data_IF_729412993237
#
_entry.id   IF_729412993237
#
_cell.length_a   1.000
_cell.length_b   1.000
_cell.length_c   1.000
_cell.angle_alpha   90.00
_cell.angle_beta   90.00
_cell.angle_gamma   90.00
#
_symmetry.space_group_name_H-M   'P 1'
#
loop_
_entity.id
_entity.type
_entity.pdbx_description
1 polymer ?
#
# COMPACT_ATOMS: atom_id res chain seq x y z
N UNK A 1 -23.95 -44.34 -8.94
CA UNK A 1 -22.67 -43.78 -8.23
C UNK A 1 -21.39 -43.15 -9.16
N UNK A 2 -22.02 -43.00 -10.64
CA UNK A 2 -20.81 -42.51 -11.30
C UNK A 2 -21.16 -40.57 -11.86
N UNK A 3 -22.51 -40.41 -11.38
CA UNK A 3 -23.03 -38.80 -11.86
C UNK A 3 -22.43 -37.64 -10.79
N UNK A 4 -22.38 -38.34 -9.61
CA UNK A 4 -21.73 -37.28 -8.59
C UNK A 4 -20.30 -37.31 -8.58
N UNK A 5 -19.86 -37.79 -9.20
CA UNK A 5 -18.24 -37.47 -9.11
C UNK A 5 -17.73 -37.09 -10.66
N UNK A 6 -18.92 -36.65 -11.25
CA UNK A 6 -17.99 -35.69 -12.32
C UNK A 6 -18.37 -34.47 -12.09
N UNK A 7 -19.64 -34.07 -11.16
CA UNK A 7 -20.03 -32.69 -10.46
C UNK A 7 -18.87 -32.13 -9.38
N UNK A 8 -18.00 -32.98 -8.66
CA UNK A 8 -16.82 -32.92 -7.57
C UNK A 8 -15.90 -32.57 -9.21
N UNK A 9 -15.44 -33.01 -10.08
CA UNK A 9 -14.35 -32.83 -10.58
C UNK A 9 -14.66 -31.60 -11.30
N UNK A 10 -15.99 -31.06 -12.11
CA UNK A 10 -16.51 -30.04 -12.43
C UNK A 10 -16.26 -28.65 -11.58
N UNK A 11 -16.57 -28.81 -9.82
CA UNK A 11 -16.36 -28.10 -8.93
C UNK A 11 -14.65 -27.93 -8.59
N UNK A 12 -13.89 -29.15 -8.70
CA UNK A 12 -12.16 -29.03 -8.51
C UNK A 12 -11.84 -28.22 -9.37
N UNK A 13 -11.88 -28.56 -10.66
CA UNK A 13 -11.93 -27.49 -11.88
C UNK A 13 -12.04 -25.96 -11.94
N UNK A 14 -13.46 -25.92 -11.07
CA UNK A 14 -13.56 -24.14 -11.10
C UNK A 14 -12.81 -23.37 -9.47
N UNK A 15 -12.15 -24.50 -8.82
CA UNK A 15 -11.60 -24.17 -7.59
C UNK A 15 -10.23 -24.19 -8.22
N UNK A 16 -9.43 -24.32 -9.10
CA UNK A 16 -8.19 -23.91 -9.67
C UNK A 16 -7.74 -23.27 -11.00
N UNK A 17 -9.24 -23.08 -11.35
CA UNK A 17 -9.66 -22.08 -12.68
C UNK A 17 -10.07 -20.37 -11.62
N UNK A 18 -9.17 -20.16 -10.09
CA UNK A 18 -9.06 -18.84 -9.40
C UNK A 18 -7.41 -18.88 -9.31
N UNK A 19 -6.71 -19.83 -10.38
CA UNK A 19 -5.73 -19.27 -10.91
C UNK A 19 -5.83 -17.45 -11.64
N UNK A 20 -6.44 -16.68 -11.11
CA UNK A 20 -7.03 -15.80 -11.35
C UNK A 20 -5.46 -15.16 -11.91
N UNK A 21 -5.60 -15.13 -13.31
CA UNK A 21 -4.30 -14.18 -14.20
C UNK A 21 -5.37 -12.81 -13.32
N UNK A 22 -4.22 -12.58 -12.46
CA UNK A 22 -4.07 -11.51 -12.24
C UNK A 22 -4.39 -10.09 -13.69
N UNK A 23 -5.61 -9.54 -14.03
CA UNK A 23 -6.09 -9.47 -15.31
C UNK A 23 -4.67 -8.32 -15.02
N UNK A 24 -3.99 -7.85 -16.04
CA UNK A 24 -3.04 -6.83 -15.98
C UNK A 24 -3.50 -5.37 -15.53
N UNK A 25 -3.26 -4.47 -14.62
CA UNK A 25 -4.19 -3.66 -14.70
C UNK A 25 -4.18 -2.94 -15.72
N UNK A 26 -5.40 -2.10 -15.94
CA UNK A 26 -5.34 -0.81 -16.79
C UNK A 26 -5.37 0.55 -16.12
N UNK A 27 -5.34 1.40 -17.01
CA UNK A 27 -5.11 2.72 -16.12
C UNK A 27 -6.04 3.17 -15.39
N UNK A 28 -7.40 2.76 -15.86
CA UNK A 28 -8.72 2.93 -14.38
C UNK A 28 -8.82 2.09 -13.60
N UNK A 29 -7.98 0.96 -13.62
CA UNK A 29 -7.80 0.78 -12.23
C UNK A 29 -6.91 0.74 -11.67
N UNK A 30 -5.70 1.35 -11.95
CA UNK A 30 -4.46 1.63 -11.30
C UNK A 30 -5.03 3.35 -10.65
N UNK A 31 -5.37 3.76 -11.33
CA UNK A 31 -6.11 5.32 -10.53
C UNK A 31 -7.22 4.68 -9.47
N UNK A 32 -7.97 3.96 -9.71
CA UNK A 32 -8.37 3.57 -8.65
C UNK A 32 -8.03 2.41 -7.11
N UNK A 33 -6.62 1.94 -7.82
CA UNK A 33 -6.11 1.16 -6.73
C UNK A 33 -5.56 2.46 -6.14
N UNK A 34 -5.04 3.32 -6.31
CA UNK A 34 -4.33 4.29 -5.50
C UNK A 34 -5.31 5.33 -4.79
N UNK A 35 -6.35 5.59 -5.58
CA UNK A 35 -7.80 6.11 -4.47
C UNK A 35 -7.94 5.04 -3.28
N UNK A 36 -7.81 4.06 -3.60
CA UNK A 36 -8.35 3.13 -2.25
C UNK A 36 -7.16 3.27 -1.26
N UNK A 37 -6.15 3.03 -1.91
CA UNK A 37 -4.70 3.08 -0.75
C UNK A 37 -4.70 4.59 0.08
N UNK A 38 -5.20 5.60 -1.08
CA UNK A 38 -5.54 6.99 0.13
C UNK A 38 -6.57 6.62 1.24
N UNK A 39 -7.44 5.90 0.26
CA UNK A 39 -8.19 6.21 1.72
C UNK A 39 -8.08 5.39 2.70
N UNK A 40 -7.37 3.92 2.69
CA UNK A 40 -6.95 3.00 3.30
C UNK A 40 -6.60 3.79 4.69
N UNK A 41 -5.74 4.41 3.86
CA UNK A 41 -4.02 5.29 5.21
C UNK A 41 -4.76 6.26 5.50
N UNK A 42 -5.98 7.28 5.03
CA UNK A 42 -6.63 8.46 5.94
C UNK A 42 -7.21 7.59 6.93
N UNK A 43 -8.22 6.52 6.89
CA UNK A 43 -8.52 5.56 7.65
C UNK A 43 -7.27 5.07 9.03
N UNK A 44 -6.44 4.71 8.48
CA UNK A 44 -5.65 4.70 9.78
C UNK A 44 -4.84 5.30 10.46
N UNK A 45 -5.26 6.67 9.92
CA UNK A 45 -4.63 8.08 10.04
C UNK A 45 -5.09 8.32 11.42
N UNK A 46 -7.21 8.50 10.87
CA UNK A 46 -8.10 8.88 11.65
C UNK A 46 -7.84 7.90 12.93
N UNK A 47 -7.55 6.73 12.67
CA UNK A 47 -7.67 5.95 13.89
C UNK A 47 -6.74 5.85 15.14
N UNK A 48 -5.26 6.32 14.15
CA UNK A 48 -4.45 6.68 15.30
C UNK A 48 -4.89 7.96 15.79
N UNK A 49 -5.35 8.71 15.39
CA UNK A 49 -5.63 10.17 15.89
C UNK A 49 -7.14 9.79 17.11
N UNK A 50 -8.09 9.37 16.96
CA UNK A 50 -9.13 8.97 17.83
C UNK A 50 -8.67 7.96 19.12
N UNK A 51 -7.56 7.17 18.96
CA UNK A 51 -6.98 6.64 19.93
C UNK A 51 -5.65 8.04 21.30
N UNK A 52 -5.21 8.96 20.26
CA UNK A 52 -4.31 9.86 21.04
C UNK A 52 -5.23 10.65 21.68
N UNK A 53 -6.63 10.85 21.01
CA UNK A 53 -7.78 11.83 21.82
C UNK A 53 -8.18 11.01 23.17
N UNK A 54 -8.81 9.84 23.19
CA UNK A 54 -9.71 9.10 24.00
C UNK A 54 -8.37 8.66 25.05
N UNK A 55 -6.65 7.88 24.80
CA UNK A 55 -5.99 8.03 25.95
C UNK A 55 -5.10 9.02 26.10
N UNK A 56 -5.70 10.26 25.50
CA UNK A 56 -5.20 11.47 26.07
C UNK A 56 -3.62 11.90 26.00
N UNK A 57 -2.99 11.49 25.53
CA UNK A 57 -1.42 11.22 25.39
C UNK A 57 -0.84 12.39 24.65
N UNK A 58 -1.42 13.67 24.42
CA UNK A 58 -1.22 15.18 24.47
C UNK A 58 -0.74 15.47 25.62
N UNK A 59 -1.72 15.39 26.54
CA UNK A 59 -1.78 15.83 28.29
C UNK A 59 -0.93 14.87 29.38
N UNK A 60 0.06 14.00 28.99
CA UNK A 60 0.45 13.12 29.92
C UNK A 60 2.06 13.73 29.45
N UNK A 61 2.48 13.61 31.13
CA UNK A 61 4.36 14.38 30.95
C UNK A 61 4.80 13.24 31.27
N UNK A 62 6.12 13.66 30.57
CA UNK A 62 6.82 13.76 28.86
C UNK A 62 6.30 12.68 28.28
N UNK A 63 6.08 12.94 27.11
CA UNK A 63 5.89 12.36 25.84
C UNK A 63 6.11 10.73 26.49
N UNK A 64 4.43 10.11 26.37
CA UNK A 64 5.02 8.46 26.10
C UNK A 64 5.01 8.07 24.65
N UNK A 65 5.52 6.45 24.91
CA UNK A 65 6.50 5.95 23.63
C UNK A 65 5.01 5.67 23.14
N UNK A 66 3.73 5.84 23.14
CA UNK A 66 2.72 5.84 22.05
C UNK A 66 2.48 6.82 21.45
N UNK A 67 3.05 8.00 21.95
CA UNK A 67 3.09 9.47 21.47
C UNK A 67 3.60 9.39 20.49
N UNK A 68 4.92 9.64 21.11
CA UNK A 68 6.15 8.83 19.70
C UNK A 68 5.78 8.21 18.59
N UNK A 69 5.37 7.56 19.12
CA UNK A 69 5.10 5.90 18.33
C UNK A 69 3.99 6.61 16.93
N UNK A 70 3.04 6.70 17.54
CA UNK A 70 1.91 7.40 16.67
C UNK A 70 1.64 9.14 15.70
N UNK A 71 3.48 9.82 16.44
CA UNK A 71 3.80 11.06 15.51
C UNK A 71 4.28 10.30 14.73
N UNK A 72 5.25 9.07 14.56
CA UNK A 72 6.23 8.65 13.64
C UNK A 72 5.45 7.74 12.56
N UNK A 73 4.21 7.15 12.90
CA UNK A 73 3.41 6.47 12.11
C UNK A 73 2.42 7.81 11.24
N UNK A 74 2.04 8.38 11.75
CA UNK A 74 1.29 9.54 11.29
C UNK A 74 2.59 10.32 9.98
N UNK A 75 3.54 10.64 10.12
CA UNK A 75 4.74 11.08 9.27
C UNK A 75 4.64 10.05 8.38
N UNK A 76 4.68 9.20 8.48
CA UNK A 76 5.26 7.81 7.42
C UNK A 76 3.65 7.59 6.61
N UNK A 77 2.81 7.38 7.34
CA UNK A 77 1.57 7.65 6.89
C UNK A 77 1.27 8.68 5.67
N UNK A 78 1.82 9.60 6.05
CA UNK A 78 1.89 11.13 5.26
C UNK A 78 2.68 10.82 3.90
N UNK A 79 4.00 10.64 4.29
CA UNK A 79 5.18 10.34 3.53
C UNK A 79 4.85 9.80 2.17
N UNK A 80 3.59 8.14 2.89
CA UNK A 80 3.89 7.31 1.85
C UNK A 80 2.62 7.69 1.00
N UNK A 81 1.70 7.99 1.39
CA UNK A 81 0.12 9.06 0.84
C UNK A 81 0.31 10.22 -0.31
N UNK A 82 2.22 10.88 0.04
CA UNK A 82 2.80 11.54 -0.87
C UNK A 82 3.07 10.82 -2.61
N UNK A 83 4.10 9.83 -1.68
CA UNK A 83 4.48 8.99 -3.27
C UNK A 83 2.99 8.31 -3.77
N UNK A 84 2.11 7.88 -2.84
CA UNK A 84 0.80 6.94 -3.86
C UNK A 84 0.06 8.48 -4.74
N UNK A 85 0.31 9.43 -4.09
CA UNK A 85 -0.47 10.48 -5.18
C UNK A 85 0.55 11.23 -6.58
N UNK A 86 1.70 11.07 -6.31
CA UNK A 86 2.67 11.02 -7.43
C UNK A 86 2.71 9.66 -8.31
N UNK A 87 2.68 8.50 -7.81
CA UNK A 87 2.13 7.48 -9.18
C UNK A 87 0.78 7.65 -9.74
N UNK A 88 -0.49 8.05 -8.96
CA UNK A 88 -1.71 8.69 -9.73
C UNK A 88 -1.34 9.36 -10.76
N UNK A 89 -0.85 10.51 -10.44
CA UNK A 89 0.01 11.55 -11.35
C UNK A 89 0.55 11.18 -12.22
N UNK A 90 1.59 10.17 -12.34
CA UNK A 90 2.13 9.59 -13.50
C UNK A 90 1.39 8.86 -14.58
N UNK A 91 0.18 8.16 -14.10
CA UNK A 91 -0.44 7.08 -14.83
C UNK A 91 -1.72 7.67 -15.50
N UNK A 92 -1.98 9.00 -14.34
CA UNK A 92 -3.22 9.86 -14.95
C UNK A 92 -2.51 10.76 -16.28
N UNK A 93 -1.26 10.97 -15.68
CA UNK A 93 -0.60 11.81 -17.25
C UNK A 93 -0.65 10.61 -18.52
N UNK A 94 -0.03 9.72 -18.33
CA UNK A 94 0.53 8.82 -19.21
C UNK A 94 -1.34 8.91 -20.12
N UNK A 95 -2.24 8.34 -19.37
CA UNK A 95 -3.68 8.18 -20.20
C UNK A 95 -4.06 9.37 -20.68
N UNK A 96 -3.61 10.54 -20.40
CA UNK A 96 -4.49 11.82 -21.04
C UNK A 96 -3.32 11.99 -22.09
N UNK A 97 -2.37 11.80 -22.08
CA UNK A 97 -1.52 12.24 -23.42
C UNK A 97 -1.35 11.05 -24.58
N UNK A 98 -1.81 11.60 -25.80
CA UNK A 98 -1.99 10.94 -27.00
C UNK A 98 -0.53 11.00 -27.94
N UNK A 99 0.39 11.54 -26.52
CA UNK A 99 2.09 11.85 -26.83
C UNK A 99 2.39 10.86 -27.04
N UNK A 100 2.82 10.17 -28.26
CA UNK A 100 4.03 8.91 -27.88
C UNK A 100 5.48 9.64 -27.56
N UNK A 101 5.54 9.12 -26.13
CA UNK A 101 6.81 9.41 -25.31
C UNK A 101 7.61 9.21 -26.10
N UNK A 102 9.21 9.81 -26.22
CA UNK A 102 10.31 9.85 -26.27
C UNK A 102 11.06 8.82 -25.53
N UNK A 103 12.11 8.26 -26.17
CA UNK A 103 12.77 6.97 -25.35
C UNK A 103 13.29 7.52 -23.82
N UNK A 104 13.81 9.10 -23.82
CA UNK A 104 14.57 9.19 -22.15
C UNK A 104 13.21 9.68 -21.61
N UNK A 105 12.06 10.54 -22.01
CA UNK A 105 11.15 10.52 -21.34
C UNK A 105 10.56 8.97 -20.13
N UNK A 106 10.20 7.87 -21.77
CA UNK A 106 10.16 6.51 -20.84
C UNK A 106 11.17 6.11 -19.92
N UNK A 107 12.43 6.65 -19.70
CA UNK A 107 13.62 6.48 -18.76
C UNK A 107 13.13 7.03 -17.78
N UNK A 108 13.15 8.39 -18.06
CA UNK A 108 12.79 8.94 -16.79
C UNK A 108 11.82 8.82 -16.41
N UNK A 109 10.30 8.22 -16.36
CA UNK A 109 9.40 7.64 -16.22
C UNK A 109 9.62 6.58 -15.07
N UNK A 110 9.91 5.72 -15.75
CA UNK A 110 10.46 4.41 -15.19
C UNK A 110 11.46 4.83 -13.93
N UNK A 111 12.91 5.70 -14.24
CA UNK A 111 13.18 5.98 -12.91
C UNK A 111 12.80 6.64 -11.93
N UNK A 112 11.80 7.22 -12.43
CA UNK A 112 10.88 7.81 -11.04
C UNK A 112 9.92 6.90 -10.07
N UNK A 113 9.77 6.10 -10.63
CA UNK A 113 9.07 4.51 -10.24
C UNK A 113 9.70 3.86 -9.37
N UNK A 114 10.77 3.80 -9.92
CA UNK A 114 11.86 2.92 -9.22
C UNK A 114 12.34 3.75 -8.16
N UNK A 115 12.78 4.87 -7.95
CA UNK A 115 12.67 5.74 -6.68
C UNK A 115 12.10 5.79 -5.67
N UNK A 116 10.62 5.70 -6.33
CA UNK A 116 9.43 5.62 -5.30
C UNK A 116 9.30 4.38 -4.46
N UNK A 117 9.59 2.64 -5.17
CA UNK A 117 9.44 1.92 -4.76
C UNK A 117 10.60 1.54 -3.83
N UNK A 118 11.90 1.92 -4.08
CA UNK A 118 13.21 1.81 -2.97
C UNK A 118 12.53 3.15 -1.84
N UNK A 119 11.72 3.69 -2.06
CA UNK A 119 11.32 4.92 -0.77
C UNK A 119 10.54 4.20 -0.24
N UNK A 120 9.61 3.63 -0.82
CA UNK A 120 8.55 2.78 0.04
C UNK A 120 9.05 1.78 1.33
N UNK A 121 10.32 0.66 0.10
CA UNK A 121 11.05 -0.24 0.90
C UNK A 121 11.56 0.63 2.30
N UNK A 122 12.64 1.85 2.14
CA UNK A 122 12.81 2.01 2.95
C UNK A 122 12.81 2.69 4.54
N UNK A 123 10.92 3.16 3.82
CA UNK A 123 9.96 3.74 4.80
C UNK A 123 9.95 2.20 5.73
N UNK A 124 9.72 0.92 5.42
CA UNK A 124 9.36 -0.05 5.91
C UNK A 124 10.43 -0.87 6.45
N UNK A 125 11.92 -0.73 6.20
CA UNK A 125 12.63 -1.08 6.75
C UNK A 125 13.37 0.44 7.94
N UNK A 126 13.09 1.05 7.95
CA UNK A 126 13.51 1.98 9.21
C UNK A 126 12.75 1.87 10.28
N UNK A 127 13.81 1.52 11.16
CA UNK A 127 12.97 1.08 12.39
C UNK A 127 12.12 1.84 13.32
N UNK A 128 11.09 1.77 13.94
CA UNK A 128 10.72 2.99 14.58
C UNK A 128 11.26 3.22 16.14
N UNK A 129 11.53 4.76 16.65
CA UNK A 129 12.19 5.26 17.70
C UNK A 129 11.13 5.14 19.23
N UNK A 130 11.01 3.84 19.39
CA UNK A 130 10.26 3.00 20.36
C UNK A 130 10.63 1.56 20.79
N UNK A 131 10.86 1.08 21.66
CA UNK A 131 10.23 -0.35 22.34
C UNK A 131 10.13 -0.98 21.35
N UNK A 132 11.33 -1.99 20.98
CA UNK A 132 11.19 -3.12 19.85
C UNK A 132 9.49 -4.25 20.42
N UNK A 133 9.40 -4.63 21.80
CA UNK A 133 8.54 -5.00 22.49
C UNK A 133 6.94 -4.67 22.17
N UNK A 134 6.91 -3.43 21.80
CA UNK A 134 5.77 -2.99 21.80
C UNK A 134 5.67 -3.01 19.99
N UNK A 135 6.40 -2.85 19.26
CA UNK A 135 6.59 -3.42 18.01
C UNK A 135 5.78 -4.87 17.61
N UNK A 136 6.85 -6.04 18.26
CA UNK A 136 6.80 -7.24 17.89
C UNK A 136 5.12 -7.84 19.02
N UNK A 137 4.68 -7.31 19.69
CA UNK A 137 3.62 -7.24 20.17
C UNK A 137 2.23 -7.12 19.33
N UNK A 138 1.94 -7.94 17.97
CA UNK A 138 0.55 -7.81 17.00
C UNK A 138 -0.60 -7.67 17.67
N UNK A 139 -0.69 -7.90 18.68
CA UNK A 139 -1.90 -7.99 19.48
C UNK A 139 -2.24 -6.29 20.21
N UNK A 140 -1.13 -5.94 20.33
CA UNK A 140 -1.20 -4.26 20.76
C UNK A 140 -1.55 -3.27 19.89
N UNK A 141 -2.02 -2.73 20.42
CA UNK A 141 -2.50 -1.12 19.36
C UNK A 141 -0.85 -0.67 18.32
N UNK A 142 -0.10 -0.53 18.96
CA UNK A 142 1.24 -0.89 17.90
C UNK A 142 1.24 -1.62 16.98
N UNK A 143 1.64 -2.58 17.56
CA UNK A 143 2.05 -3.82 16.37
C UNK A 143 1.25 -3.87 15.48
N UNK A 144 -0.48 -3.66 16.05
CA UNK A 144 -1.17 -3.97 14.66
C UNK A 144 -1.16 -2.89 13.77
N UNK A 145 -1.22 -1.92 14.34
CA UNK A 145 -1.05 -0.41 13.32
C UNK A 145 0.66 -0.83 12.47
N UNK A 146 1.78 -1.27 13.03
CA UNK A 146 2.43 -1.84 12.14
C UNK A 146 2.66 -2.25 11.36
N UNK A 147 2.03 -4.06 11.52
CA UNK A 147 1.12 -4.55 10.63
C UNK A 147 0.81 -4.10 10.11
N UNK A 148 -0.76 -3.60 9.82
CA UNK A 148 -1.48 -2.82 8.87
C UNK A 148 -0.39 -2.09 7.93
N UNK A 149 0.02 -0.76 8.66
CA UNK A 149 1.28 -0.49 7.96
C UNK A 149 1.73 -0.74 6.57
N UNK A 150 2.63 -1.72 7.39
CA UNK A 150 3.97 -2.71 6.37
C UNK A 150 2.81 -3.14 5.41
N UNK A 151 1.99 -4.03 5.54
CA UNK A 151 0.96 -4.85 4.61
C UNK A 151 0.74 -3.94 3.36
N UNK A 152 -0.12 -3.11 3.88
CA UNK A 152 -0.44 -1.61 2.69
C UNK A 152 0.71 -1.61 2.43
N UNK A 153 2.16 -0.85 2.39
CA UNK A 153 2.80 -0.93 1.69
C UNK A 153 3.57 -1.93 0.83
N UNK A 154 3.53 -3.17 1.26
CA UNK A 154 3.61 -4.15 0.55
C UNK A 154 2.76 -4.64 -0.56
N UNK A 155 1.41 -4.34 -0.49
CA UNK A 155 0.26 -4.73 -1.18
C UNK A 155 0.65 -3.68 -2.03
N UNK A 156 0.90 -2.02 -2.30
CA UNK A 156 1.21 -0.89 -2.84
C UNK A 156 2.41 -1.46 -3.98
N UNK A 157 3.57 -1.89 -3.02
CA UNK A 157 4.78 -2.09 -4.26
C UNK A 157 4.35 -3.72 -4.95
N UNK A 158 3.89 -4.59 -4.98
CA UNK A 158 3.23 -5.61 -5.20
C UNK A 158 2.53 -5.16 -6.35
N UNK A 159 1.46 -4.09 -6.16
CA UNK A 159 0.39 -3.64 -7.41
C UNK A 159 1.57 -2.41 -8.53
N UNK A 160 2.07 -1.72 -7.56
CA UNK A 160 3.16 -0.75 -8.91
C UNK A 160 3.51 -1.97 -9.80
N UNK A 161 4.38 -3.39 -9.10
CA UNK A 161 5.16 -3.90 -10.00
C UNK A 161 4.40 -4.61 -11.50
N UNK A 162 3.38 -4.93 -11.26
CA UNK A 162 1.67 -5.53 -11.93
C UNK A 162 1.68 -4.65 -12.79
N UNK A 163 0.98 -3.53 -12.41
CA UNK A 163 0.71 -2.69 -13.32
C UNK A 163 1.72 -1.76 -14.33
N UNK A 164 3.01 -1.62 -14.26
CA UNK A 164 3.81 -1.28 -15.22
C UNK A 164 3.78 -1.32 -16.60
N UNK A 165 2.73 -2.71 -16.19
CA UNK A 165 2.54 -2.74 -17.92
C UNK A 165 2.00 -1.52 -19.39
N UNK A 166 1.47 -0.79 -18.53
CA UNK A 166 0.56 0.20 -18.71
C UNK A 166 1.46 1.30 -19.43
N UNK A 167 2.72 1.38 -19.25
CA UNK A 167 3.83 1.78 -19.69
C UNK A 167 4.60 1.41 -20.96
N UNK A 168 4.12 0.22 -21.10
CA UNK A 168 4.48 -0.61 -22.13
C UNK A 168 3.68 -0.78 -23.40
N UNK A 169 2.81 -0.20 -23.29
CA UNK A 169 1.73 0.03 -24.44
C UNK A 169 2.20 1.40 -24.95
#
# INVERSE_FOLDING_TARGET
>A
MKRCILALACFLMLAHATAAWADTPNIRQSINYFMNYFNEAVVQAIHLKEYEQREKLTRKRPYTQEYVFIQDMNARIEKTLGLALNLCDIYYIYNKTTYCFTKDEKNYLFDRIDNIMDTLQKITETPFNIDQGMVDDKKSFVGKNVVEFNKRIQDLRAFIKTSLVVFQR
#
